data_IF_948736309352
#
_entry.id   IF_948736309352
#
_cell.length_a   1.000
_cell.length_b   1.000
_cell.length_c   1.000
_cell.angle_alpha   90.00
_cell.angle_beta   90.00
_cell.angle_gamma   90.00
#
_symmetry.space_group_name_H-M   'P 1'
#
loop_
_entity.id
_entity.type
_entity.pdbx_description
1 polymer ?
#
# COMPACT_ATOMS: atom_id res chain seq x y z
N UNK A 1 -2.17 -28.14 -10.87
CA UNK A 1 -3.43 -28.51 -10.68
C UNK A 1 -4.04 -27.47 -11.02
N UNK A 2 -4.13 -26.84 -12.13
CA UNK A 2 -5.43 -26.02 -12.40
C UNK A 2 -6.59 -26.20 -11.61
N UNK A 3 -7.04 -25.71 -9.96
CA UNK A 3 -8.24 -25.82 -9.39
C UNK A 3 -9.19 -24.79 -10.02
N UNK A 4 -9.93 -25.53 -10.64
CA UNK A 4 -11.33 -24.95 -11.74
C UNK A 4 -11.70 -23.89 -10.36
N UNK A 5 -11.81 -22.64 -10.99
CA UNK A 5 -13.00 -21.55 -10.28
C UNK A 5 -14.57 -21.96 -9.46
N UNK A 6 -14.75 -21.42 -8.50
CA UNK A 6 -15.93 -22.45 -8.50
C UNK A 6 -17.25 -21.30 -9.29
N UNK A 7 -18.63 -21.85 -9.57
CA UNK A 7 -19.26 -20.90 -10.14
C UNK A 7 -19.36 -19.82 -9.69
N UNK A 8 -19.45 -19.50 -8.44
CA UNK A 8 -19.84 -18.51 -7.56
C UNK A 8 -18.71 -17.26 -7.66
N UNK A 9 -17.15 -17.99 -7.13
CA UNK A 9 -16.76 -16.80 -7.98
C UNK A 9 -16.49 -16.25 -9.15
N UNK A 10 -16.62 -17.34 -10.30
CA UNK A 10 -16.38 -16.67 -11.63
C UNK A 10 -18.16 -15.45 -11.72
N UNK A 11 -18.99 -15.65 -11.09
CA UNK A 11 -20.06 -15.00 -11.10
C UNK A 11 -19.76 -13.65 -10.45
N UNK A 12 -18.90 -13.62 -8.93
CA UNK A 12 -18.35 -12.60 -8.13
C UNK A 12 -17.52 -11.66 -9.08
N UNK A 13 -16.19 -12.58 -9.92
CA UNK A 13 -15.41 -11.84 -10.37
C UNK A 13 -15.22 -11.83 -12.24
N UNK A 14 -16.50 -11.87 -12.53
CA UNK A 14 -16.53 -12.45 -13.91
C UNK A 14 -16.22 -10.71 -14.62
N UNK A 15 -16.70 -9.70 -14.21
CA UNK A 15 -16.09 -8.76 -14.47
C UNK A 15 -14.41 -8.12 -14.55
N UNK A 16 -14.04 -8.84 -13.31
CA UNK A 16 -12.09 -9.18 -13.77
C UNK A 16 -11.73 -10.09 -15.34
N UNK A 17 -12.45 -11.30 -15.25
CA UNK A 17 -12.00 -11.65 -16.44
C UNK A 17 -12.24 -11.41 -17.35
N UNK A 18 -13.66 -10.59 -17.51
CA UNK A 18 -14.07 -10.11 -18.91
C UNK A 18 -12.92 -8.79 -19.40
N UNK A 19 -12.20 -8.06 -18.63
CA UNK A 19 -11.29 -7.02 -18.23
C UNK A 19 -9.70 -7.58 -18.43
N UNK A 20 -9.32 -8.51 -18.04
CA UNK A 20 -7.80 -9.18 -17.93
C UNK A 20 -8.16 -10.61 -18.92
N UNK A 21 -9.27 -11.14 -18.57
CA UNK A 21 -9.22 -12.69 -19.42
C UNK A 21 -9.24 -13.58 -18.36
N UNK A 22 -9.57 -15.20 -18.41
CA UNK A 22 -9.92 -15.69 -17.85
C UNK A 22 -8.90 -16.22 -17.05
N UNK A 23 -7.48 -16.29 -17.86
CA UNK A 23 -6.20 -16.76 -17.41
C UNK A 23 -5.58 -15.91 -16.31
N UNK A 24 -5.73 -14.96 -16.32
CA UNK A 24 -5.64 -13.24 -15.64
C UNK A 24 -6.48 -13.75 -14.26
N UNK A 25 -7.91 -13.90 -14.23
CA UNK A 25 -8.33 -14.33 -13.37
C UNK A 25 -8.36 -15.65 -12.49
N UNK A 26 -8.02 -16.83 -13.24
CA UNK A 26 -7.86 -17.86 -12.46
C UNK A 26 -5.81 -17.56 -11.68
N UNK A 27 -4.91 -16.95 -12.01
CA UNK A 27 -4.07 -16.44 -11.64
C UNK A 27 -3.86 -15.71 -10.73
N UNK A 28 -5.19 -14.62 -10.43
CA UNK A 28 -5.00 -13.60 -9.35
C UNK A 28 -5.81 -14.51 -7.81
N UNK A 29 -6.67 -15.61 -8.65
CA UNK A 29 -7.26 -17.07 -7.64
C UNK A 29 -6.28 -17.40 -6.69
N UNK A 30 -4.83 -17.48 -7.29
CA UNK A 30 -3.72 -18.25 -6.55
C UNK A 30 -3.46 -17.11 -6.11
N UNK A 31 -2.95 -15.73 -6.51
CA UNK A 31 -2.39 -14.91 -6.13
C UNK A 31 -1.85 -14.58 -4.57
N UNK A 32 -1.00 -14.70 -3.90
CA UNK A 32 -0.48 -14.56 -2.42
C UNK A 32 0.40 -12.81 -2.57
N UNK A 33 -0.72 -12.08 -2.04
CA UNK A 33 -0.34 -10.51 -1.77
C UNK A 33 0.04 -10.33 -0.03
N UNK A 34 0.77 -9.20 0.41
CA UNK A 34 0.63 -8.98 1.62
C UNK A 34 0.76 -7.36 1.24
N UNK A 35 0.08 -6.66 2.27
CA UNK A 35 -0.58 -5.47 2.52
C UNK A 35 -0.02 -4.83 4.06
N UNK A 36 1.64 -4.19 4.26
CA UNK A 36 1.71 -3.74 5.30
C UNK A 36 1.32 -2.17 5.59
N UNK A 37 0.63 -1.99 6.94
CA UNK A 37 -0.18 -0.54 7.61
C UNK A 37 -1.48 -0.91 6.78
N UNK A 38 -2.62 -0.85 7.60
CA UNK A 38 -3.91 -0.73 7.22
C UNK A 38 -4.49 0.67 7.57
N UNK A 39 -3.82 1.67 7.09
CA UNK A 39 -4.23 3.42 7.60
C UNK A 39 -4.88 3.59 6.34
N UNK A 40 -5.02 4.84 6.29
CA UNK A 40 -5.63 5.55 5.49
C UNK A 40 -5.32 5.02 3.52
N UNK A 41 -4.24 4.44 3.53
CA UNK A 41 -3.96 3.59 2.04
C UNK A 41 -4.28 2.31 2.04
N UNK A 42 -3.34 1.48 2.62
CA UNK A 42 -3.85 -0.24 2.80
C UNK A 42 -4.66 -0.61 2.81
N UNK A 43 -5.87 -0.04 3.68
CA UNK A 43 -7.22 -0.65 3.92
C UNK A 43 -7.65 -0.54 2.36
N UNK A 44 -7.41 0.41 1.29
CA UNK A 44 -8.53 0.58 0.62
C UNK A 44 -7.78 -0.06 -1.29
N UNK A 45 -6.19 -0.33 -0.44
CA UNK A 45 -5.59 -1.44 -1.59
C UNK A 45 -5.86 -2.60 -0.94
N UNK A 46 -5.85 -2.90 0.10
CA UNK A 46 -6.33 -4.54 0.36
C UNK A 46 -8.09 -4.73 -0.52
N UNK A 47 -8.92 -3.93 -0.26
CA UNK A 47 -10.66 -3.98 -0.73
C UNK A 47 -10.15 -4.55 -2.52
N UNK A 48 -9.27 -3.23 -2.88
CA UNK A 48 -9.24 -3.25 -4.20
C UNK A 48 -8.77 -4.93 -4.72
N UNK A 49 -8.12 -5.39 -3.80
CA UNK A 49 -7.06 -6.58 -4.00
C UNK A 49 -8.29 -7.97 -3.86
N UNK A 50 -9.30 -7.61 -3.03
CA UNK A 50 -10.54 -8.40 -2.64
C UNK A 50 -11.55 -8.49 -3.75
N UNK A 51 -11.53 -7.13 -4.11
CA UNK A 51 -12.79 -6.87 -4.79
C UNK A 51 -12.26 -7.35 -6.78
N UNK A 52 -10.62 -7.48 -6.31
CA UNK A 52 -10.56 -7.97 -7.72
C UNK A 52 -10.06 -9.83 -8.05
N UNK A 53 -10.85 -10.07 -6.91
CA UNK A 53 -11.00 -11.85 -7.11
C UNK A 53 -8.76 -12.10 -6.78
N UNK A 54 -8.31 -11.23 -6.03
CA UNK A 54 -6.88 -12.06 -5.29
C UNK A 54 -7.46 -12.96 -4.05
N UNK A 55 -6.67 -13.87 -4.02
CA UNK A 55 -7.11 -15.16 -3.47
C UNK A 55 -6.27 -15.35 -2.04
N UNK A 56 -5.39 -14.69 -1.79
CA UNK A 56 -4.80 -14.58 -0.59
C UNK A 56 -4.66 -13.36 -0.66
N UNK A 57 -4.31 -13.01 0.81
CA UNK A 57 -4.03 -11.44 1.33
C UNK A 57 -2.81 -12.03 3.08
N UNK A 58 -1.63 -11.58 3.43
CA UNK A 58 -0.93 -11.13 4.62
C UNK A 58 -1.47 -9.62 4.67
N UNK A 59 -2.34 -9.53 6.13
CA UNK A 59 -2.50 -8.44 6.38
C UNK A 59 -1.60 -7.88 8.09
N UNK A 60 -0.26 -6.88 7.70
CA UNK A 60 -0.14 -6.57 8.23
C UNK A 60 0.19 -5.76 9.41
N UNK A 61 -0.81 -5.27 10.90
CA UNK A 61 -0.88 -3.95 11.37
C UNK A 61 -1.41 -4.52 12.47
N UNK A 62 -0.78 -3.61 13.57
CA UNK A 62 -1.18 -3.87 15.21
C UNK A 62 -2.10 -3.03 15.88
N UNK A 63 -2.56 -1.61 14.92
CA UNK A 63 -3.33 -0.58 15.63
C UNK A 63 -4.75 -0.78 16.00
N UNK A 64 -5.55 -0.28 16.67
CA UNK A 64 -7.18 -0.34 16.88
C UNK A 64 -7.92 0.40 15.93
N UNK A 65 -8.53 0.42 15.71
CA UNK A 65 -9.39 1.55 15.08
C UNK A 65 -10.04 3.28 15.84
N UNK A 66 -9.51 3.98 15.22
CA UNK A 66 -9.43 5.07 16.16
C UNK A 66 -10.86 6.63 15.33
N UNK A 67 -10.99 7.00 16.32
CA UNK A 67 -12.26 8.06 15.34
C UNK A 67 -11.86 9.22 14.75
N UNK A 68 -10.63 9.52 15.46
CA UNK A 68 -9.51 10.12 13.82
C UNK A 68 -9.27 10.04 12.22
N UNK A 69 -9.52 8.27 12.24
CA UNK A 69 -9.57 7.35 10.89
C UNK A 69 -10.75 7.27 10.24
N UNK A 70 -11.77 8.02 10.59
CA UNK A 70 -12.79 8.15 9.86
C UNK A 70 -12.77 8.89 8.54
N UNK A 71 -11.89 10.06 8.89
CA UNK A 71 -12.16 10.67 7.30
C UNK A 71 -11.33 10.38 6.21
N UNK A 72 -10.89 8.70 6.28
CA UNK A 72 -9.69 8.41 5.53
C UNK A 72 -9.71 7.19 5.45
N UNK A 73 -10.41 5.78 6.28
CA UNK A 73 -10.03 4.52 6.41
C UNK A 73 -11.32 3.84 6.18
N UNK A 74 -11.42 3.01 5.23
CA UNK A 74 -12.87 2.07 5.03
C UNK A 74 -13.46 1.17 5.50
N UNK A 75 -12.91 1.04 7.20
CA UNK A 75 -13.13 0.34 8.25
C UNK A 75 -13.72 1.21 9.52
N UNK A 76 -13.61 2.56 9.04
CA UNK A 76 -13.28 3.72 10.08
C UNK A 76 -15.07 3.83 10.65
N UNK A 77 -15.73 2.86 10.96
CA UNK A 77 -16.94 2.97 11.03
C UNK A 77 -17.30 3.41 12.55
N UNK A 78 -18.08 4.09 13.05
CA UNK A 78 -18.49 4.49 14.70
C UNK A 78 -18.98 3.14 15.01
N UNK A 79 -19.19 2.08 14.70
CA UNK A 79 -19.75 0.62 15.53
C UNK A 79 -18.23 0.06 15.30
N UNK A 80 -17.30 0.57 15.04
CA UNK A 80 -16.29 -0.12 14.90
C UNK A 80 -14.83 0.28 15.72
N UNK A 81 -15.30 1.54 15.94
CA UNK A 81 -14.33 2.13 17.42
C UNK A 81 -14.01 1.07 18.57
N UNK A 82 -12.52 1.12 18.26
CA UNK A 82 -11.63 0.67 19.54
C UNK A 82 -11.36 -1.30 18.94
N UNK A 83 -11.96 -1.47 17.67
CA UNK A 83 -11.66 -3.28 17.42
C UNK A 83 -10.28 -2.89 17.07
N UNK A 84 -9.64 -3.87 16.88
CA UNK A 84 -8.00 -4.22 16.29
C UNK A 84 -8.82 -4.01 14.77
N UNK A 85 -7.63 -2.85 13.93
CA UNK A 85 -7.74 -2.84 12.72
C UNK A 85 -7.75 -4.31 11.72
N UNK A 86 -7.12 -4.93 12.03
CA UNK A 86 -7.06 -6.37 11.59
C UNK A 86 -7.83 -7.18 11.55
N UNK A 87 -8.72 -7.11 12.96
CA UNK A 87 -10.04 -7.59 12.65
C UNK A 87 -11.27 -7.05 11.95
N UNK A 88 -11.64 -5.66 11.81
CA UNK A 88 -12.22 -5.51 10.95
C UNK A 88 -12.53 -5.46 9.58
N UNK A 89 -11.22 -5.69 8.92
CA UNK A 89 -10.41 -5.26 7.86
C UNK A 89 -10.72 -6.55 7.81
N UNK A 90 -10.39 -7.78 7.99
CA UNK A 90 -10.74 -9.20 7.80
C UNK A 90 -11.92 -9.25 7.50
N UNK A 91 -13.10 -9.04 8.32
CA UNK A 91 -14.58 -9.41 8.43
C UNK A 91 -14.89 -8.86 6.81
N UNK A 92 -14.19 -7.34 6.71
CA UNK A 92 -15.12 -7.08 5.52
C UNK A 92 -14.46 -7.25 4.50
N UNK A 93 -13.48 -8.15 4.18
CA UNK A 93 -12.63 -8.84 3.07
C UNK A 93 -13.45 -9.98 2.66
N UNK A 94 -13.75 -11.01 4.01
CA UNK A 94 -14.34 -11.85 3.71
C UNK A 94 -15.67 -11.84 3.14
N UNK A 95 -16.36 -10.85 3.63
CA UNK A 95 -18.03 -10.14 2.76
C UNK A 95 -17.49 -9.75 1.73
N UNK A 96 -16.40 -9.17 0.84
CA UNK A 96 -16.40 -8.93 -0.72
C UNK A 96 -16.17 -10.13 -0.91
N UNK A 97 -15.51 -11.08 -0.60
CA UNK A 97 -14.61 -11.97 -1.35
C UNK A 97 -14.79 -13.48 -0.20
N UNK A 98 -15.80 -14.16 -0.35
CA UNK A 98 -16.09 -15.44 0.60
C UNK A 98 -14.82 -16.23 0.73
N UNK A 99 -13.95 -16.77 -0.55
CA UNK A 99 -12.98 -17.52 -0.75
C UNK A 99 -11.79 -17.11 -0.46
N UNK A 100 -11.39 -15.47 -0.12
CA UNK A 100 -10.02 -15.49 0.49
C UNK A 100 -9.52 -16.30 1.39
N UNK A 101 -8.30 -16.18 1.19
CA UNK A 101 -7.65 -16.79 2.71
C UNK A 101 -6.49 -15.31 3.01
N UNK A 102 -7.08 -14.81 4.48
CA UNK A 102 -6.16 -14.01 5.00
C UNK A 102 -5.23 -14.26 5.97
N UNK A 103 -4.34 -14.21 6.29
CA UNK A 103 -3.23 -14.41 6.91
C UNK A 103 -3.23 -12.83 7.86
N UNK A 104 -3.42 -12.54 8.99
CA UNK A 104 -3.58 -11.14 10.00
C UNK A 104 -2.46 -11.68 10.83
N UNK A 105 -1.20 -10.39 10.91
CA UNK A 105 -0.47 -10.58 11.79
C UNK A 105 -0.44 -9.09 12.75
N UNK A 106 -1.06 -9.35 13.85
CA UNK A 106 -0.98 -8.32 14.71
C UNK A 106 0.18 -7.93 15.36
N UNK A 107 1.21 -7.30 14.54
CA UNK A 107 2.38 -6.80 14.62
C UNK A 107 2.27 -5.41 13.70
N UNK A 108 3.85 -4.79 14.36
CA UNK A 108 4.95 -3.35 13.18
C UNK A 108 5.73 -4.46 12.81
N UNK A 109 6.03 -4.52 11.45
CA UNK A 109 7.07 -4.57 10.94
C UNK A 109 8.28 -3.95 11.29
N UNK A 110 9.20 -4.39 11.81
CA UNK A 110 10.88 -3.80 11.51
C UNK A 110 11.80 -4.64 11.42
N UNK A 111 12.64 -3.91 11.91
CA UNK A 111 14.22 -4.87 11.32
C UNK A 111 14.64 -6.69 11.92
N UNK A 112 13.82 -6.50 12.57
CA UNK A 112 13.72 -7.87 13.26
C UNK A 112 12.86 -9.15 13.13
N UNK A 113 11.61 -8.92 12.98
CA UNK A 113 10.13 -9.69 12.18
C UNK A 113 10.41 -9.90 10.79
N UNK A 114 10.73 -8.66 9.84
CA UNK A 114 10.65 -8.37 8.63
C UNK A 114 10.83 -9.94 7.67
N UNK A 115 12.36 -10.85 7.73
CA UNK A 115 12.56 -11.67 7.40
C UNK A 115 11.55 -13.10 7.54
N UNK A 116 10.68 -12.92 8.70
CA UNK A 116 9.98 -13.96 9.50
C UNK A 116 8.75 -13.65 8.30
N UNK A 117 7.84 -12.20 8.21
CA UNK A 117 6.89 -12.30 7.83
C UNK A 117 6.89 -11.81 6.50
N UNK A 118 7.98 -11.45 5.65
CA UNK A 118 7.85 -10.99 3.99
C UNK A 118 8.93 -12.09 3.82
N UNK A 119 8.45 -13.17 2.92
CA UNK A 119 8.63 -13.71 1.99
C UNK A 119 8.76 -14.27 0.80
N UNK A 120 9.20 -15.50 -0.35
CA UNK A 120 9.13 -16.15 -1.44
C UNK A 120 7.73 -16.46 -1.75
N UNK A 121 6.73 -16.39 -0.37
CA UNK A 121 5.24 -17.08 -0.51
C UNK A 121 4.15 -15.91 -1.40
N UNK A 122 4.98 -14.72 -0.97
CA UNK A 122 4.62 -13.70 -1.49
C UNK A 122 4.73 -12.94 -2.78
N UNK A 123 3.41 -12.81 -3.88
CA UNK A 123 4.00 -12.47 -5.11
C UNK A 123 4.23 -11.19 -5.21
N UNK A 124 3.52 -10.25 -3.98
CA UNK A 124 3.61 -8.86 -4.43
C UNK A 124 3.59 -8.17 -2.86
N UNK A 125 4.25 -7.25 -2.67
CA UNK A 125 3.81 -6.76 -1.17
C UNK A 125 3.90 -5.39 -1.33
N UNK A 126 2.57 -4.57 -0.63
CA UNK A 126 2.44 -3.03 -0.73
C UNK A 126 2.87 -2.85 0.92
N UNK A 127 3.73 -1.99 0.66
CA UNK A 127 3.99 -0.97 1.55
C UNK A 127 3.17 0.45 1.60
N UNK A 128 2.24 0.33 3.09
CA UNK A 128 1.47 1.59 3.39
C UNK A 128 1.79 1.99 4.78
N UNK A 129 3.02 1.41 4.85
CA UNK A 129 3.82 2.23 6.38
C UNK A 129 4.05 3.54 6.40
N UNK A 130 4.11 4.44 6.94
CA UNK A 130 4.84 5.87 7.40
C UNK A 130 6.37 5.88 8.46
N UNK A 131 6.73 4.82 8.79
CA UNK A 131 7.92 4.45 8.76
C UNK A 131 9.50 4.33 7.85
N UNK A 132 10.22 5.94 7.46
CA UNK A 132 10.70 5.79 6.13
C UNK A 132 12.42 4.64 6.32
N UNK A 133 12.23 4.91 7.61
CA UNK A 133 13.67 3.76 7.75
C UNK A 133 13.51 2.54 7.90
N UNK A 134 12.17 1.69 8.20
CA UNK A 134 11.81 0.24 7.87
C UNK A 134 11.14 0.39 6.13
N UNK A 135 10.80 1.32 5.52
CA UNK A 135 10.53 1.20 4.24
C UNK A 135 11.45 0.84 3.52
N UNK A 136 13.11 1.93 3.87
CA UNK A 136 14.08 1.93 2.65
C UNK A 136 14.79 -0.08 3.19
N UNK A 137 14.43 -0.60 4.33
CA UNK A 137 15.24 -1.76 4.57
C UNK A 137 14.50 -2.75 3.77
N UNK A 138 13.32 -2.62 3.97
CA UNK A 138 12.12 -3.66 3.03
C UNK A 138 12.57 -3.27 1.64
N UNK A 139 12.89 -2.03 1.02
CA UNK A 139 12.90 -1.88 -0.20
C UNK A 139 14.37 -3.03 -0.54
N UNK A 140 15.22 -3.10 0.53
CA UNK A 140 16.62 -3.46 0.09
C UNK A 140 16.34 -4.90 0.42
N UNK A 141 15.82 -5.47 1.04
CA UNK A 141 15.34 -6.62 1.60
C UNK A 141 14.63 -7.46 0.10
N UNK A 142 13.52 -6.77 0.05
CA UNK A 142 12.66 -7.38 -1.02
C UNK A 142 13.58 -7.66 -2.22
N UNK A 143 14.43 -6.13 -2.67
CA UNK A 143 15.13 -6.50 -3.94
C UNK A 143 16.03 -7.60 -3.96
N UNK A 144 16.78 -7.96 -2.83
CA UNK A 144 17.44 -8.88 -2.43
C UNK A 144 17.42 -10.65 -3.02
N UNK A 145 16.08 -10.37 -2.21
CA UNK A 145 15.24 -11.91 -2.70
C UNK A 145 14.20 -11.76 -3.98
N UNK A 146 14.17 -10.53 -4.95
CA UNK A 146 13.25 -10.63 -5.49
C UNK A 146 12.32 -10.70 -5.71
N UNK A 147 11.60 -10.20 -4.72
CA UNK A 147 10.02 -10.05 -4.34
C UNK A 147 9.87 -8.64 -5.00
N UNK A 148 8.79 -8.44 -5.73
CA UNK A 148 7.73 -7.27 -6.05
C UNK A 148 7.20 -6.23 -4.83
N UNK A 149 7.47 -5.02 -5.12
CA UNK A 149 7.70 -4.16 -4.14
C UNK A 149 6.87 -2.70 -3.98
N UNK A 150 5.63 -2.35 -4.13
CA UNK A 150 4.93 -1.25 -4.01
C UNK A 150 5.25 -0.40 -3.25
N UNK A 151 6.29 0.67 -3.13
CA UNK A 151 6.34 1.54 -2.02
C UNK A 151 5.31 2.59 -2.02
N UNK A 152 4.39 3.42 -1.18
CA UNK A 152 3.48 4.07 -0.87
C UNK A 152 4.19 5.44 -0.24
N UNK A 153 4.56 6.19 -0.72
CA UNK A 153 4.93 7.70 -0.59
C UNK A 153 3.78 8.58 0.34
N UNK A 154 4.02 9.73 0.99
CA UNK A 154 2.86 10.33 1.85
C UNK A 154 1.95 10.52 1.11
N UNK A 155 0.46 10.66 1.56
CA UNK A 155 -0.45 10.93 1.09
C UNK A 155 -1.14 12.27 1.92
N UNK A 156 -0.51 12.72 3.25
CA UNK A 156 -1.33 13.91 3.84
C UNK A 156 -0.74 14.76 3.50
N UNK A 157 -1.57 15.58 3.63
CA UNK A 157 -0.96 17.00 3.41
C UNK A 157 -0.95 17.42 1.63
N UNK A 158 -2.44 16.41 1.30
CA UNK A 158 -2.92 16.64 -0.19
C UNK A 158 -4.21 16.21 -0.65
N UNK A 159 -4.18 17.58 -1.33
CA UNK A 159 -5.69 17.98 -1.97
C UNK A 159 -6.40 17.02 -3.02
N UNK A 160 -5.63 17.25 -4.33
CA UNK A 160 -5.76 17.15 -5.32
C UNK A 160 -5.55 15.46 -6.11
N UNK A 161 -6.09 14.12 -6.47
CA UNK A 161 -5.96 13.10 -6.60
C UNK A 161 -5.67 12.79 -7.94
N UNK A 162 -5.94 13.79 -8.62
CA UNK A 162 -5.29 13.71 -10.15
C UNK A 162 -3.78 13.63 -10.49
N UNK A 163 -3.11 14.52 -9.18
CA UNK A 163 -2.08 14.70 -9.37
C UNK A 163 -1.24 13.34 -8.76
N UNK A 164 -2.18 12.11 -8.04
CA UNK A 164 -1.10 11.04 -7.75
C UNK A 164 -0.58 10.17 -8.93
N UNK A 165 0.70 9.63 -8.89
CA UNK A 165 1.29 9.30 -10.40
C UNK A 165 2.18 7.37 -9.58
N UNK A 166 2.71 6.99 -10.35
CA UNK A 166 3.26 5.72 -10.15
C UNK A 166 4.40 5.78 -10.97
N UNK A 167 5.51 5.31 -10.45
CA UNK A 167 6.96 5.67 -10.93
C UNK A 167 7.86 5.07 -10.38
N UNK A 168 9.32 4.83 -11.28
CA UNK A 168 10.36 4.05 -10.53
C UNK A 168 10.51 4.62 -9.10
N UNK A 169 10.90 4.34 -7.66
CA UNK A 169 11.50 5.44 -6.74
C UNK A 169 12.23 5.42 -7.08
N UNK A 170 13.39 5.34 -7.63
CA UNK A 170 14.70 6.59 -8.14
C UNK A 170 14.55 7.52 -8.45
N UNK A 171 13.37 7.57 -9.04
CA UNK A 171 12.80 9.01 -10.20
C UNK A 171 11.47 9.42 -9.58
N UNK A 172 11.00 9.21 -8.49
CA UNK A 172 10.04 10.34 -7.86
C UNK A 172 10.48 11.71 -7.31
N UNK A 173 9.29 12.65 -7.55
CA UNK A 173 10.00 13.69 -6.69
C UNK A 173 8.74 14.23 -5.78
N UNK A 174 9.07 15.09 -5.37
CA UNK A 174 8.02 16.48 -4.90
C UNK A 174 7.42 15.57 -3.08
N UNK A 175 7.93 14.57 -3.03
CA UNK A 175 7.44 13.63 -1.85
C UNK A 175 8.56 13.39 -0.76
N UNK A 176 8.18 13.68 0.41
CA UNK A 176 9.33 13.61 1.73
C UNK A 176 9.58 12.22 2.02
N UNK A 177 8.66 11.56 2.19
CA UNK A 177 9.04 10.51 2.75
C UNK A 177 9.97 9.11 1.44
N UNK A 178 9.70 9.37 0.19
CA UNK A 178 9.94 8.66 -0.57
C UNK A 178 11.43 9.69 -0.82
N UNK A 179 11.88 10.80 -0.55
CA UNK A 179 13.03 11.29 -0.59
C UNK A 179 13.96 10.95 0.73
N UNK A 180 13.43 10.52 1.97
CA UNK A 180 13.92 10.34 2.89
C UNK A 180 14.73 8.46 2.58
N UNK A 181 13.67 7.54 1.90
CA UNK A 181 13.80 6.35 1.97
C UNK A 181 14.87 6.29 0.91
N UNK A 182 14.79 6.93 -0.23
CA UNK A 182 16.05 7.54 -0.89
C UNK A 182 17.14 7.70 -0.36
N UNK A 183 17.73 8.36 0.18
CA UNK A 183 18.37 8.56 1.22
C UNK A 183 19.13 7.53 2.07
N UNK A 184 17.82 7.28 2.73
CA UNK A 184 18.52 5.78 3.50
C UNK A 184 19.52 4.14 2.52
N UNK A 185 18.56 4.52 1.39
CA UNK A 185 19.35 3.37 0.62
C UNK A 185 20.70 3.50 -0.07
N UNK A 186 20.80 5.04 -0.17
CA UNK A 186 22.27 5.18 -1.02
C UNK A 186 23.29 5.43 0.28
N UNK A 187 22.85 5.79 1.94
CA UNK A 187 23.61 5.32 2.94
C UNK A 187 23.60 3.97 3.26
N UNK A 188 23.32 3.52 3.58
CA UNK A 188 23.28 2.00 4.23
C UNK A 188 23.12 0.66 3.58
N UNK A 189 22.17 1.01 1.78
CA UNK A 189 22.18 -0.36 1.35
C UNK A 189 22.97 -0.42 -0.13
N UNK A 190 23.44 0.82 -0.23
CA UNK A 190 24.31 0.36 -1.63
C UNK A 190 23.62 0.59 -2.84
N UNK A 191 22.27 1.34 -2.97
CA UNK A 191 21.67 1.49 -3.76
C UNK A 191 22.44 2.90 -4.81
N UNK A 192 22.79 3.28 -6.02
CA UNK A 192 23.64 3.96 -6.70
C UNK A 192 22.63 5.16 -6.81
N UNK A 193 23.32 6.30 -6.36
CA UNK A 193 23.11 8.01 -6.34
C UNK A 193 22.40 8.34 -8.46
N UNK A 194 22.66 7.32 -9.18
CA UNK A 194 22.35 7.97 -10.84
C UNK A 194 20.97 7.69 -10.94
N UNK A 195 20.46 8.73 -11.14
CA UNK A 195 19.03 9.00 -11.40
C UNK A 195 18.78 8.65 -12.74
N UNK A 196 19.37 7.68 -13.54
CA UNK A 196 19.47 7.26 -14.88
C UNK A 196 19.37 5.68 -14.44
N UNK A 197 19.88 5.52 -13.50
CA UNK A 197 19.38 3.79 -13.21
C UNK A 197 18.38 3.46 -12.24
N UNK A 198 17.30 2.99 -12.74
CA UNK A 198 16.07 2.15 -12.35
C UNK A 198 16.33 1.71 -10.92
N UNK A 199 15.58 1.47 -9.76
CA UNK A 199 15.49 0.99 -8.50
C UNK A 199 14.78 -0.54 -8.75
N UNK A 200 13.93 -0.32 -9.79
CA UNK A 200 12.97 -2.13 -9.98
C UNK A 200 12.06 -1.49 -9.03
N UNK A 201 11.83 -0.91 -8.45
CA UNK A 201 10.81 -0.78 -7.01
C UNK A 201 10.14 0.38 -7.69
N UNK A 202 8.67 0.32 -7.77
CA UNK A 202 7.05 1.23 -7.55
C UNK A 202 7.29 1.67 -6.81
N UNK A 203 6.41 3.46 -6.79
CA UNK A 203 6.41 3.96 -5.73
C UNK A 203 5.34 4.89 -6.39
N UNK A 204 4.01 4.67 -5.15
CA UNK A 204 2.81 5.30 -5.28
C UNK A 204 3.09 6.81 -5.02
N UNK A 205 2.90 8.04 -5.72
CA UNK A 205 3.70 8.96 -4.96
C UNK A 205 2.50 10.47 -6.01
N UNK A 206 2.22 11.57 -4.97
CA UNK A 206 1.96 12.90 -5.51
C UNK A 206 2.69 13.93 -5.95
N UNK A 207 2.62 14.14 -6.93
CA UNK A 207 3.47 15.39 -7.39
C UNK A 207 2.84 16.60 -6.78
N UNK A 208 1.81 16.87 -5.81
CA UNK A 208 1.48 17.72 -5.51
C UNK A 208 2.00 18.72 -4.23
N UNK A 209 2.48 19.80 -4.20
CA UNK A 209 3.23 20.04 -2.66
C UNK A 209 2.41 20.58 -1.70
N UNK A 210 2.80 20.21 -0.70
CA UNK A 210 2.07 19.78 1.30
C UNK A 210 1.68 20.58 1.37
N UNK A 211 0.62 20.78 1.91
CA UNK A 211 -0.28 21.54 2.44
C UNK A 211 0.10 21.87 3.95
N UNK A 212 0.40 22.64 4.93
CA UNK A 212 0.54 22.64 6.39
C UNK A 212 -0.16 23.45 6.97
N UNK A 213 -0.61 22.63 8.39
CA UNK A 213 -1.99 23.67 9.31
C UNK A 213 -1.39 24.78 9.51
N UNK A 214 -1.97 25.66 10.30
CA UNK A 214 -1.23 26.69 11.05
C UNK A 214 -1.81 26.48 12.27
N UNK A 215 -1.51 27.31 13.56
CA UNK A 215 -2.29 27.38 14.71
C UNK A 215 -3.55 28.37 14.68
N UNK A 216 -3.79 29.40 14.05
CA UNK A 216 -5.04 29.87 13.61
C UNK A 216 -6.28 29.11 12.80
N UNK A 217 -6.10 27.67 12.69
CA UNK A 217 -6.89 27.19 11.90
C UNK A 217 -7.10 27.16 9.71
N UNK A 218 -6.32 27.88 9.81
CA UNK A 218 -5.79 28.09 8.08
C UNK A 218 -4.67 26.89 7.76
N UNK A 219 -4.41 27.33 6.07
CA UNK A 219 -3.40 26.23 5.81
C UNK A 219 -2.43 27.09 4.95
N UNK A 220 -1.45 26.36 4.86
CA UNK A 220 -0.46 27.22 3.51
C UNK A 220 0.55 26.14 3.30
N UNK A 221 1.00 26.70 2.11
CA UNK A 221 2.02 25.70 1.32
C UNK A 221 4.18 26.05 2.33
N UNK A 222 3.77 26.94 3.45
CA UNK A 222 5.31 27.35 4.11
C UNK A 222 5.70 25.92 4.89
N UNK A 223 6.71 25.23 4.49
CA UNK A 223 7.10 24.62 5.58
C UNK A 223 7.62 25.30 6.74
N UNK A 224 8.23 26.15 6.95
CA UNK A 224 8.65 26.92 7.87
C UNK A 224 7.81 27.02 8.93
N UNK A 225 6.19 26.75 8.41
CA UNK A 225 4.89 26.81 10.12
C UNK A 225 5.21 25.62 11.18
N UNK A 226 6.03 24.53 10.42
CA UNK A 226 6.51 23.35 11.65
C UNK A 226 7.34 23.78 12.69
N UNK A 227 8.16 24.83 12.50
CA UNK A 227 9.27 25.39 13.35
C UNK A 227 8.82 25.98 14.45
N UNK A 228 7.36 26.20 14.09
CA UNK A 228 6.93 27.50 15.15
C UNK A 228 5.92 26.71 16.28
N UNK A 229 6.43 25.11 16.12
CA UNK A 229 5.65 24.21 17.25
C UNK A 229 4.55 24.15 17.10
N UNK A 230 3.86 23.57 15.96
CA UNK A 230 3.44 22.26 15.04
C UNK A 230 2.94 21.16 15.65
N UNK A 231 3.33 20.37 16.48
CA UNK A 231 3.47 19.01 16.91
C UNK A 231 2.57 17.90 15.79
N UNK A 232 3.18 17.26 14.95
CA UNK A 232 2.57 16.57 13.95
C UNK A 232 2.30 15.22 14.74
N UNK A 233 1.34 15.33 15.58
CA UNK A 233 1.25 13.95 16.11
C UNK A 233 -0.13 13.30 15.80
N UNK A 234 -0.45 11.85 16.12
CA UNK A 234 -1.86 11.22 15.64
C UNK A 234 -3.20 12.50 15.99
N UNK A 235 -2.88 13.37 16.73
CA UNK A 235 -4.03 14.33 16.60
C UNK A 235 -4.12 15.60 15.68
N UNK A 236 -2.31 16.39 15.37
CA UNK A 236 -2.01 17.21 14.61
C UNK A 236 -1.36 17.22 13.62
N UNK A 237 -1.71 15.50 12.77
CA UNK A 237 -0.79 15.27 11.53
C UNK A 237 -1.55 16.29 10.49
N UNK A 238 -0.56 15.96 9.14
CA UNK A 238 -1.00 16.63 7.96
C UNK A 238 -2.41 16.43 7.60
N UNK A 239 -3.22 16.91 7.89
CA UNK A 239 -4.35 16.76 7.49
C UNK A 239 -4.69 15.91 6.17
N UNK A 240 -5.29 15.04 6.14
CA UNK A 240 -6.13 14.01 4.99
C UNK A 240 -7.09 13.67 4.37
N UNK A 241 -7.67 13.46 3.40
CA UNK A 241 -8.90 12.67 3.08
C UNK A 241 -8.95 11.66 2.18
N UNK A 242 -9.75 11.32 2.06
CA UNK A 242 -9.98 10.07 1.57
C UNK A 242 -10.01 10.04 -0.16
N UNK A 243 -10.55 10.85 -0.86
CA UNK A 243 -10.19 11.12 -2.30
C UNK A 243 -8.84 11.15 -2.73
N UNK A 244 -7.79 11.24 -1.79
CA UNK A 244 -6.21 11.35 -1.89
C UNK A 244 -6.13 9.67 -1.45
N UNK A 245 -6.40 9.68 0.11
CA UNK A 245 -5.44 8.55 0.53
C UNK A 245 -5.98 7.08 -0.13
N UNK A 246 -7.50 7.01 -0.87
CA UNK A 246 -8.22 6.21 -1.55
C UNK A 246 -7.35 6.18 -3.06
N UNK A 247 -7.13 7.52 -3.69
CA UNK A 247 -6.57 7.28 -4.71
C UNK A 247 -5.32 6.74 -5.01
N UNK A 248 -4.44 6.88 -3.86
CA UNK A 248 -3.18 6.12 -3.69
C UNK A 248 -3.21 4.51 -3.60
N UNK A 249 -4.13 4.10 -2.61
CA UNK A 249 -4.58 2.53 -2.59
C UNK A 249 -4.76 1.75 -3.53
N UNK A 250 -6.00 2.61 -4.48
CA UNK A 250 -6.18 1.90 -5.57
C UNK A 250 -4.74 1.93 -6.55
N UNK A 251 -4.56 2.91 -7.12
CA UNK A 251 -3.37 2.82 -7.79
C UNK A 251 -2.10 1.71 -7.02
N UNK A 252 -1.96 1.75 -6.21
CA UNK A 252 -1.48 0.36 -5.32
C UNK A 252 -1.35 -0.87 -6.04
N UNK A 253 -3.00 -1.25 -5.61
CA UNK A 253 -3.54 -2.53 -5.86
C UNK A 253 -3.63 -2.61 -7.35
N UNK A 254 -3.53 -1.76 -8.30
CA UNK A 254 -3.90 -1.58 -9.58
C UNK A 254 -2.28 -2.37 -10.15
N UNK A 255 -1.75 -1.81 -9.58
CA UNK A 255 -0.12 -2.07 -9.82
C UNK A 255 0.49 -3.42 -9.58
N UNK A 256 -0.02 -3.53 -8.37
CA UNK A 256 0.48 -4.79 -7.69
C UNK A 256 -0.26 -5.73 -8.54
N UNK A 257 -0.99 -5.62 -9.24
CA UNK A 257 -1.85 -6.61 -9.70
C UNK A 257 -1.44 -6.41 -11.60
N UNK A 258 -1.10 -5.47 -11.87
CA UNK A 258 -0.40 -5.66 -13.17
C UNK A 258 1.29 -6.03 -13.36
N UNK A 259 2.13 -5.69 -12.24
CA UNK A 259 3.31 -6.40 -12.16
C UNK A 259 3.02 -8.31 -12.17
N UNK A 260 1.99 -8.59 -10.56
CA UNK A 260 2.14 -9.86 -11.16
C UNK A 260 1.51 -10.99 -12.24
N UNK A 261 0.40 -9.99 -13.03
CA UNK A 261 0.15 -10.55 -14.21
C UNK A 261 1.28 -10.61 -15.29
N UNK A 262 1.84 -9.24 -15.08
CA UNK A 262 3.16 -9.48 -16.10
C UNK A 262 3.87 -10.78 -15.82
N UNK A 263 4.37 -10.91 -14.38
CA UNK A 263 5.47 -11.53 -14.28
C UNK A 263 4.72 -13.57 -14.39
N UNK A 264 3.44 -13.70 -14.89
CA UNK A 264 2.76 -14.96 -14.84
C UNK A 264 2.69 -15.09 -16.60
N UNK A 265 2.85 -13.80 -16.66
CA UNK A 265 3.08 -13.85 -18.53
C UNK A 265 3.81 -14.33 -19.05
N UNK A 266 5.18 -13.44 -18.34
CA UNK A 266 6.76 -14.20 -18.75
C UNK A 266 7.11 -15.85 -18.62
N UNK A 267 6.56 -15.95 -17.42
CA UNK A 267 6.93 -17.52 -16.83
C UNK A 267 6.18 -18.53 -17.80
N UNK A 268 5.11 -18.24 -18.92
CA UNK A 268 4.31 -19.18 -19.36
C UNK A 268 4.86 -18.87 -20.79
N UNK A 269 6.17 -18.47 -21.47
CA UNK A 269 6.50 -17.72 -22.41
C UNK A 269 8.04 -18.30 -22.56
N UNK A 270 8.31 -18.43 -21.39
CA UNK A 270 9.63 -19.27 -21.17
C UNK A 270 9.25 -21.21 -20.88
#
# INVERSE_FOLDING_TARGET
MSSTLSPEYLQRFGGIARLYGQAALAALANAHFAVIGLGGVGTWAAEALARSGVGELTLIELDDVCVTNTNRQSHALASQIGRSKNQVVSERLRDINPDIRLHTIEDFIDQDNMTALIGKQHHVVIDAMDAAHIKARLVAYCSAIKIRLIVVGSSGGKRNPQLVRVDDLGRTESDPMLAKIRTHLYRYHHFARDKQRKFRVDAVYSTEQMVYPKPDGSVCMDKQVLQDGVKLDCAGGFGSSVMVTGSFGFLAANRAIERYLQQVSESASD
#
